data_IF_119640249645
#
_entry.id   IF_119640249645
#
_cell.length_a   1.000
_cell.length_b   1.000
_cell.length_c   1.000
_cell.angle_alpha   90.00
_cell.angle_beta   90.00
_cell.angle_gamma   90.00
#
_symmetry.space_group_name_H-M   'P 1'
#
loop_
_entity.id
_entity.type
_entity.pdbx_description
1 polymer ?
#
# COMPACT_ATOMS: atom_id res chain seq x y z
N UNK A 1 31.63 -17.47 -18.02
CA UNK A 1 30.84 -17.59 -16.63
C UNK A 1 29.90 -16.27 -16.68
N UNK A 2 28.76 -16.43 -16.61
CA UNK A 2 27.76 -15.25 -16.40
C UNK A 2 28.23 -14.97 -14.87
N UNK A 3 28.21 -13.34 -14.48
CA UNK A 3 28.85 -13.02 -13.60
C UNK A 3 26.75 -13.18 -12.80
N UNK A 4 27.45 -14.02 -11.53
CA UNK A 4 26.01 -14.30 -11.26
C UNK A 4 25.81 -13.05 -9.85
N UNK A 5 24.92 -12.41 -10.12
CA UNK A 5 24.32 -11.39 -9.34
C UNK A 5 24.77 -11.62 -7.66
N UNK A 6 25.32 -10.66 -7.23
CA UNK A 6 25.37 -10.67 -5.60
C UNK A 6 24.03 -10.36 -4.46
N UNK A 7 23.15 -10.63 -5.57
CA UNK A 7 21.69 -10.57 -4.71
C UNK A 7 21.23 -11.81 -4.58
N UNK A 8 20.28 -12.56 -3.71
CA UNK A 8 19.41 -13.38 -3.64
C UNK A 8 18.27 -13.16 -3.94
N UNK A 9 17.64 -13.76 -4.88
CA UNK A 9 15.90 -13.63 -5.49
C UNK A 9 15.25 -14.75 -5.35
N UNK A 10 13.87 -14.42 -4.49
CA UNK A 10 13.22 -15.28 -4.68
C UNK A 10 11.82 -15.02 -4.56
N UNK A 11 10.85 -16.34 -5.26
CA UNK A 11 9.50 -15.74 -6.32
C UNK A 11 8.49 -16.42 -5.36
N UNK A 12 7.56 -15.56 -4.79
CA UNK A 12 6.65 -16.29 -3.95
C UNK A 12 5.13 -15.23 -5.14
N UNK A 13 4.70 -16.07 -5.69
CA UNK A 13 3.42 -15.91 -6.26
C UNK A 13 4.10 -14.94 -7.52
N UNK A 14 3.39 -13.37 -7.45
CA UNK A 14 3.50 -12.60 -8.79
C UNK A 14 4.88 -11.59 -7.86
N UNK A 15 5.33 -11.75 -6.99
CA UNK A 15 6.74 -11.06 -5.73
C UNK A 15 7.57 -11.90 -5.73
N UNK A 16 8.86 -10.84 -6.63
CA UNK A 16 10.44 -11.26 -6.56
C UNK A 16 10.58 -10.79 -5.00
N UNK A 17 11.51 -11.22 -4.04
CA UNK A 17 12.26 -10.81 -3.05
C UNK A 17 13.92 -10.58 -3.32
N UNK A 18 14.11 -9.82 -3.39
CA UNK A 18 15.75 -9.22 -3.52
C UNK A 18 16.12 -8.73 -2.33
N UNK A 19 17.25 -9.62 -1.78
CA UNK A 19 18.24 -9.15 -0.66
C UNK A 19 19.30 -9.46 -0.57
N UNK A 20 20.39 -8.58 -0.20
CA UNK A 20 21.89 -9.12 -0.01
C UNK A 20 22.41 -8.63 1.41
N UNK A 21 23.63 -9.73 1.08
CA UNK A 21 24.43 -9.33 2.66
C UNK A 21 24.06 -7.96 3.18
N UNK A 22 24.45 -7.49 4.17
CA UNK A 22 24.09 -6.11 4.78
C UNK A 22 23.38 -5.36 4.61
N UNK A 23 21.82 -5.58 3.74
CA UNK A 23 20.72 -4.77 4.01
C UNK A 23 20.01 -5.11 5.13
N UNK A 24 19.35 -4.60 5.61
CA UNK A 24 18.91 -4.25 6.61
C UNK A 24 16.97 -4.82 6.33
N UNK A 25 16.58 -5.04 5.05
CA UNK A 25 15.22 -4.93 4.53
C UNK A 25 15.26 -5.60 3.21
N UNK A 26 14.12 -6.48 2.80
CA UNK A 26 14.40 -7.23 1.73
C UNK A 26 13.65 -5.41 0.72
N UNK A 27 13.30 -5.75 -0.63
CA UNK A 27 13.47 -5.15 -1.63
C UNK A 27 12.48 -5.96 -2.48
N UNK A 28 11.48 -5.46 -3.15
CA UNK A 28 10.35 -6.16 -3.60
C UNK A 28 10.15 -5.73 -4.64
N UNK A 29 9.91 -6.41 -6.04
CA UNK A 29 9.32 -6.35 -7.14
C UNK A 29 8.19 -6.97 -7.61
N UNK A 30 7.39 -6.64 -8.76
CA UNK A 30 6.50 -7.51 -8.98
C UNK A 30 6.73 -8.39 -10.39
N UNK A 31 6.57 -9.91 -10.00
CA UNK A 31 7.32 -10.48 -11.27
C UNK A 31 6.55 -10.65 -12.30
N UNK A 32 7.53 -10.59 -13.40
CA UNK A 32 6.93 -10.64 -15.25
C UNK A 32 8.04 -11.75 -15.65
N UNK A 33 7.49 -12.51 -16.49
CA UNK A 33 8.32 -13.39 -17.00
C UNK A 33 9.69 -13.10 -17.87
N UNK A 34 9.06 -11.72 -18.76
CA UNK A 34 9.82 -10.82 -20.27
C UNK A 34 11.15 -9.76 -19.34
N UNK A 35 11.38 -9.72 -18.38
CA UNK A 35 12.16 -9.19 -17.81
C UNK A 35 13.02 -9.95 -16.53
N UNK A 36 12.18 -11.16 -15.76
CA UNK A 36 13.01 -11.60 -15.08
C UNK A 36 14.33 -12.30 -14.96
N UNK A 37 14.59 -12.25 -16.03
CA UNK A 37 16.36 -12.76 -16.56
C UNK A 37 17.57 -11.64 -16.07
N UNK A 38 16.81 -10.33 -16.74
CA UNK A 38 17.68 -9.13 -16.89
C UNK A 38 17.68 -8.83 -15.38
N UNK A 39 16.65 -8.69 -14.74
CA UNK A 39 16.65 -8.08 -13.03
C UNK A 39 17.50 -9.11 -12.54
N UNK A 40 17.69 -10.32 -12.58
CA UNK A 40 17.96 -11.33 -11.43
C UNK A 40 19.79 -11.64 -11.85
N UNK A 41 19.60 -11.45 -13.21
CA UNK A 41 21.26 -11.59 -13.50
C UNK A 41 22.19 -10.32 -13.21
N UNK A 42 21.42 -9.27 -12.96
CA UNK A 42 22.41 -7.59 -12.61
C UNK A 42 22.38 -7.45 -10.43
N UNK A 43 23.59 -7.28 -10.35
CA UNK A 43 23.51 -6.86 -8.83
C UNK A 43 22.99 -5.70 -8.71
N UNK A 44 22.19 -5.40 -7.73
CA UNK A 44 21.44 -4.57 -7.17
C UNK A 44 22.11 -4.23 -5.73
N UNK A 45 22.33 -2.37 -5.68
CA UNK A 45 23.17 -1.69 -4.39
C UNK A 45 22.39 -1.43 -4.07
N UNK A 46 22.28 -0.43 -2.70
CA UNK A 46 21.34 0.73 -2.15
C UNK A 46 22.03 1.99 -2.27
N UNK A 47 21.40 2.97 -2.51
CA UNK A 47 22.01 4.26 -2.86
C UNK A 47 20.63 5.64 -2.40
N UNK A 48 20.73 6.13 -1.33
CA UNK A 48 19.96 6.36 -0.49
C UNK A 48 18.68 6.02 0.06
N UNK A 49 19.37 4.72 0.56
CA UNK A 49 17.84 3.70 0.55
C UNK A 49 17.12 3.36 -0.55
N UNK A 50 17.18 3.64 -1.36
CA UNK A 50 16.47 2.79 -3.03
C UNK A 50 17.74 1.94 -3.62
N UNK A 51 17.41 0.59 -4.30
CA UNK A 51 18.08 -0.26 -4.68
C UNK A 51 18.23 0.36 -6.47
N UNK A 52 19.34 -0.03 -6.70
CA UNK A 52 19.75 0.61 -7.75
C UNK A 52 21.00 -0.42 -8.78
N UNK A 53 20.85 0.13 -10.15
CA UNK A 53 21.85 -0.56 -10.59
C UNK A 53 21.86 0.12 -12.10
N UNK A 54 23.19 0.56 -12.13
CA UNK A 54 23.25 1.17 -13.18
C UNK A 54 23.01 0.79 -14.69
N UNK A 55 23.08 -0.28 -14.69
CA UNK A 55 23.26 -0.86 -16.46
C UNK A 55 22.17 -0.89 -16.38
N UNK A 56 20.56 -0.78 -15.60
CA UNK A 56 19.00 -1.00 -15.50
C UNK A 56 18.29 0.31 -15.84
N UNK A 57 19.34 1.39 -15.79
CA UNK A 57 19.10 2.61 -15.90
C UNK A 57 18.76 3.35 -14.58
N UNK A 58 19.23 2.57 -13.16
CA UNK A 58 19.05 3.63 -12.09
C UNK A 58 18.20 2.73 -10.97
N UNK A 59 17.42 3.08 -10.75
CA UNK A 59 16.67 3.15 -9.64
C UNK A 59 15.42 1.94 -10.03
N UNK A 60 15.93 0.96 -8.69
CA UNK A 60 15.05 -0.61 -8.99
C UNK A 60 13.38 0.02 -9.35
N UNK A 61 12.61 1.13 -8.54
CA UNK A 61 10.84 1.80 -8.94
C UNK A 61 10.71 1.96 -10.62
N UNK A 62 12.00 3.23 -10.81
CA UNK A 62 12.17 3.44 -12.34
C UNK A 62 12.44 2.58 -13.44
N UNK A 63 13.46 1.34 -13.36
CA UNK A 63 13.54 0.02 -13.84
C UNK A 63 11.67 -0.71 -14.14
N UNK A 64 11.18 -0.70 -12.96
CA UNK A 64 9.84 -1.28 -13.02
C UNK A 64 8.96 -0.59 -13.65
N UNK A 65 8.64 0.81 -13.57
CA UNK A 65 7.56 1.57 -14.03
C UNK A 65 8.06 1.53 -15.75
N UNK A 66 9.46 1.47 -15.86
CA UNK A 66 10.21 1.34 -17.51
C UNK A 66 9.76 0.09 -18.12
N UNK A 67 9.76 -1.39 -17.54
CA UNK A 67 9.37 -2.43 -17.58
C UNK A 67 7.63 -2.85 -17.65
N UNK A 68 7.16 -1.49 -17.72
CA UNK A 68 5.69 -2.02 -17.34
C UNK A 68 4.71 -0.59 -18.15
N UNK A 69 5.02 -0.11 -18.39
CA UNK A 69 4.64 1.55 -19.24
C UNK A 69 5.64 1.59 -20.42
N UNK A 70 6.73 1.56 -20.53
CA UNK A 70 7.36 1.71 -21.43
C UNK A 70 8.37 2.71 -21.19
N UNK A 71 9.58 2.96 -21.63
CA UNK A 71 10.60 3.91 -21.36
C UNK A 71 10.68 4.88 -22.23
N UNK A 72 9.70 5.34 -22.92
CA UNK A 72 9.31 6.40 -23.89
C UNK A 72 8.29 7.42 -22.89
N UNK A 73 7.49 6.44 -22.32
CA UNK A 73 5.96 6.71 -21.33
C UNK A 73 6.97 7.55 -20.21
N UNK A 74 7.85 6.41 -19.57
CA UNK A 74 8.86 6.62 -18.18
C UNK A 74 9.56 8.28 -18.73
N UNK A 75 10.29 8.44 -19.67
CA UNK A 75 10.84 9.74 -20.46
C UNK A 75 10.07 10.88 -20.31
N UNK A 76 8.81 10.87 -21.42
CA UNK A 76 8.19 11.34 -21.51
C UNK A 76 7.31 12.38 -19.86
N UNK A 77 7.09 11.69 -19.13
CA UNK A 77 6.20 12.13 -17.92
C UNK A 77 7.77 12.69 -17.14
N UNK A 78 8.53 11.90 -17.08
CA UNK A 78 10.23 12.31 -16.31
C UNK A 78 10.46 14.19 -16.96
N UNK A 79 10.52 14.15 -18.34
CA UNK A 79 10.45 15.69 -18.99
C UNK A 79 9.16 16.38 -18.67
N UNK A 80 8.20 16.09 -18.21
CA UNK A 80 7.08 16.68 -17.85
C UNK A 80 6.64 17.10 -16.26
N UNK A 81 8.18 16.93 -16.07
CA UNK A 81 8.31 16.96 -14.50
C UNK A 81 7.35 16.00 -13.48
N UNK A 82 6.70 14.79 -13.78
CA UNK A 82 6.77 13.89 -12.94
C UNK A 82 7.92 13.18 -12.16
N UNK A 83 7.32 12.54 -11.28
CA UNK A 83 8.34 11.34 -10.49
C UNK A 83 7.70 10.00 -10.42
N UNK A 84 8.67 8.75 -10.17
CA UNK A 84 8.14 7.73 -9.91
C UNK A 84 7.80 7.56 -7.92
N UNK A 85 6.64 7.79 -7.28
CA UNK A 85 6.03 7.98 -6.24
C UNK A 85 6.21 6.49 -5.44
N UNK A 86 6.51 6.37 -4.53
CA UNK A 86 6.00 5.02 -3.54
C UNK A 86 4.83 5.09 -2.72
N UNK A 87 3.30 4.38 -3.43
CA UNK A 87 2.72 5.31 -2.73
C UNK A 87 2.72 4.80 -1.19
N UNK A 88 3.27 3.95 -0.46
CA UNK A 88 3.52 3.73 0.50
C UNK A 88 5.06 4.18 1.62
N UNK A 89 5.73 5.31 0.43
CA UNK A 89 6.85 5.77 1.48
C UNK A 89 7.88 4.91 1.13
N UNK A 90 7.75 3.30 1.10
CA UNK A 90 8.88 2.68 1.23
C UNK A 90 9.98 2.36 -0.27
N UNK A 91 11.02 2.54 -0.26
CA UNK A 91 12.13 2.82 -0.92
C UNK A 91 12.36 1.14 -1.82
N UNK A 92 12.25 0.38 -0.61
CA UNK A 92 12.60 -1.04 -0.85
C UNK A 92 11.46 -1.59 -1.48
N UNK A 93 9.83 -0.94 -1.54
CA UNK A 93 8.93 -1.85 -2.00
C UNK A 93 8.50 -1.25 -3.33
N UNK A 94 9.36 -1.79 -4.21
CA UNK A 94 9.23 -1.58 -6.07
C UNK A 94 8.18 -2.70 -6.87
N UNK A 95 7.00 -2.96 -6.05
CA UNK A 95 5.58 -3.50 -6.40
C UNK A 95 4.95 -2.74 -7.30
N UNK A 96 4.65 -3.09 -8.90
CA UNK A 96 3.96 -1.95 -9.45
C UNK A 96 2.78 -1.65 -8.72
N UNK A 97 2.09 -2.24 -8.02
CA UNK A 97 0.83 -1.76 -7.66
C UNK A 97 0.92 -0.88 -6.26
N UNK A 98 2.29 -0.34 -6.06
CA UNK A 98 2.94 0.19 -5.09
C UNK A 98 3.20 1.73 -5.78
N UNK A 99 3.30 1.56 -7.27
CA UNK A 99 4.13 2.27 -8.01
C UNK A 99 3.11 3.52 -8.23
N UNK A 100 3.68 4.69 -8.60
CA UNK A 100 2.94 5.77 -9.64
C UNK A 100 3.58 6.87 -10.23
N UNK A 101 3.22 7.63 -11.18
CA UNK A 101 3.62 9.10 -11.28
C UNK A 101 3.22 9.72 -11.09
N UNK A 102 3.36 10.80 -10.24
CA UNK A 102 2.94 11.99 -9.35
C UNK A 102 3.87 13.31 -9.91
N UNK A 103 3.19 14.33 -9.90
CA UNK A 103 3.91 15.44 -10.04
C UNK A 103 5.05 15.32 -9.26
N UNK A 104 6.35 16.08 -9.30
CA UNK A 104 7.07 16.38 -8.49
C UNK A 104 6.39 17.19 -7.26
N UNK A 105 6.43 18.56 -7.06
CA UNK A 105 5.94 19.37 -5.95
C UNK A 105 4.57 18.60 -5.22
N UNK A 106 3.53 17.96 -5.75
CA UNK A 106 2.38 16.57 -5.11
C UNK A 106 3.56 15.72 -4.66
N UNK A 107 4.71 14.97 -5.09
CA UNK A 107 5.22 14.25 -4.61
C UNK A 107 5.90 14.13 -3.14
N UNK A 108 6.64 15.81 -3.19
CA UNK A 108 7.10 16.65 -1.91
C UNK A 108 5.76 16.63 -0.82
N UNK A 109 4.88 16.85 -1.34
CA UNK A 109 3.92 17.90 -0.66
C UNK A 109 3.05 16.48 0.22
N UNK A 110 3.21 15.12 -0.39
CA UNK A 110 2.89 14.04 -0.01
C UNK A 110 4.01 13.37 1.00
N UNK A 111 4.98 13.68 0.88
CA UNK A 111 5.63 13.14 1.74
C UNK A 111 6.51 13.89 3.11
N UNK A 112 5.53 15.35 3.17
CA UNK A 112 5.62 16.02 4.37
C UNK A 112 4.65 16.13 4.76
N UNK A 113 3.80 15.19 4.52
CA UNK A 113 2.21 15.62 4.90
C UNK A 113 1.68 14.00 5.14
N UNK A 114 1.22 13.11 4.48
CA UNK A 114 0.18 11.98 4.47
C UNK A 114 1.13 10.93 4.66
N UNK A 115 2.74 11.15 4.03
CA UNK A 115 3.33 10.21 4.65
C UNK A 115 3.71 9.61 5.78
N UNK A 116 3.95 10.89 6.80
CA UNK A 116 4.31 11.27 7.80
C UNK A 116 3.01 10.93 8.78
N UNK A 117 2.19 11.63 8.77
CA UNK A 117 0.65 11.06 9.02
C UNK A 117 0.06 9.93 8.86
N UNK A 118 0.00 9.15 7.89
CA UNK A 118 -0.20 7.56 7.89
C UNK A 118 0.82 6.96 8.78
N UNK A 119 2.21 7.57 9.05
CA UNK A 119 3.19 6.55 9.79
C UNK A 119 2.79 6.58 11.36
N UNK A 120 2.71 8.12 11.89
CA UNK A 120 2.30 8.32 12.81
C UNK A 120 0.84 7.65 13.71
N UNK A 121 -0.39 7.47 12.74
CA UNK A 121 -1.29 7.52 13.09
C UNK A 121 -1.49 5.61 13.03
N UNK A 122 -0.74 5.01 12.32
CA UNK A 122 -0.88 3.38 11.88
C UNK A 122 -1.10 3.23 12.97
N UNK A 123 -1.26 3.25 14.36
CA UNK A 123 -1.54 2.52 15.76
C UNK A 123 -2.95 2.80 15.73
N UNK A 124 -3.46 3.57 15.27
CA UNK A 124 -5.22 4.12 15.22
C UNK A 124 -6.10 4.01 13.84
N UNK A 125 -5.42 3.81 12.81
CA UNK A 125 -5.39 4.02 11.23
C UNK A 125 -4.56 3.40 10.53
N UNK A 126 -4.94 2.31 9.81
CA UNK A 126 -3.92 1.88 9.09
C UNK A 126 -3.89 2.06 7.45
N UNK A 127 -3.90 3.32 7.58
CA UNK A 127 -4.73 3.76 6.12
C UNK A 127 -2.89 3.19 4.86
N UNK A 128 -3.30 3.19 3.73
CA UNK A 128 -2.50 2.64 2.86
C UNK A 128 -3.17 2.79 1.40
N UNK A 129 -2.19 2.92 0.50
CA UNK A 129 -2.92 3.36 -0.73
C UNK A 129 -2.36 2.45 -2.04
N UNK A 130 -3.06 1.76 -2.84
CA UNK A 130 -2.64 1.12 -3.79
C UNK A 130 -3.64 0.94 -5.09
N UNK A 131 -2.79 0.88 -6.19
CA UNK A 131 -2.89 0.52 -7.80
C UNK A 131 -3.39 -0.55 -7.52
N UNK A 132 -4.43 -1.25 -8.40
CA UNK A 132 -4.64 -2.45 -8.93
C UNK A 132 -4.46 -2.27 -10.38
N UNK A 133 -3.52 -2.96 -10.89
CA UNK A 133 -2.60 -2.56 -12.32
C UNK A 133 -3.63 -3.15 -13.60
N UNK A 134 -4.28 -4.77 -12.84
CA UNK A 134 -5.12 -5.12 -13.65
C UNK A 134 -6.81 -4.47 -14.60
N UNK A 135 -7.09 -3.62 -13.25
CA UNK A 135 -8.15 -2.14 -14.01
C UNK A 135 -7.72 -1.04 -14.16
N UNK A 136 -6.70 -0.56 -13.55
CA UNK A 136 -6.35 1.06 -13.40
C UNK A 136 -6.99 1.35 -12.54
N UNK A 137 -7.81 1.47 -11.10
CA UNK A 137 -7.99 1.72 -10.54
C UNK A 137 -7.05 1.84 -9.27
N UNK A 138 -7.40 2.73 -8.22
CA UNK A 138 -6.60 2.97 -7.15
C UNK A 138 -7.86 2.87 -6.12
N UNK A 139 -7.03 2.05 -4.72
CA UNK A 139 -7.72 1.67 -3.70
C UNK A 139 -6.95 2.37 -2.55
N UNK A 140 -8.07 3.10 -1.60
CA UNK A 140 -7.57 3.69 0.12
C UNK A 140 -7.95 2.13 0.52
N UNK A 141 -7.49 1.71 1.33
CA UNK A 141 -7.74 0.82 2.46
C UNK A 141 -7.35 1.40 3.80
N UNK A 142 -8.44 1.28 4.74
CA UNK A 142 -8.31 1.42 6.40
C UNK A 142 -8.15 0.57 6.82
N UNK A 143 -7.44 0.36 7.47
CA UNK A 143 -7.74 -0.82 9.18
C UNK A 143 -7.86 -0.41 9.86
N UNK A 144 -8.75 -0.68 11.09
CA UNK A 144 -9.40 0.46 11.66
C UNK A 144 -8.38 -0.75 13.48
N UNK A 145 -7.63 0.35 13.75
CA UNK A 145 -7.04 -0.62 15.32
C UNK A 145 -7.26 0.17 16.52
N UNK A 146 -7.70 1.70 16.40
CA UNK A 146 -8.94 2.23 17.33
C UNK A 146 -10.25 1.40 16.27
N UNK A 147 -11.30 1.92 17.98
CA UNK A 147 -12.65 1.24 18.39
C UNK A 147 -13.70 2.41 16.80
N UNK A 148 -14.04 1.47 15.84
CA UNK A 148 -14.63 2.51 14.95
C UNK A 148 -16.16 1.99 14.76
N UNK A 149 -16.81 2.94 14.91
CA UNK A 149 -18.30 2.49 14.41
C UNK A 149 -19.02 3.35 13.58
N UNK A 150 -19.64 2.49 12.77
CA UNK A 150 -20.92 3.18 11.96
C UNK A 150 -22.14 2.98 12.14
N UNK A 151 -22.79 3.72 12.00
CA UNK A 151 -24.21 3.77 12.55
C UNK A 151 -25.35 3.84 11.18
N UNK A 152 -26.44 3.06 10.87
CA UNK A 152 -27.24 2.80 9.76
C UNK A 152 -28.12 4.04 9.92
N UNK A 153 -29.30 4.38 9.41
CA UNK A 153 -30.08 5.64 9.15
C UNK A 153 -31.63 4.95 10.76
N UNK A 154 -31.18 3.60 10.79
CA UNK A 154 -32.03 3.03 12.20
C UNK A 154 -31.58 3.34 13.45
N UNK A 155 -30.47 3.84 13.64
CA UNK A 155 -29.67 3.82 14.38
C UNK A 155 -28.83 2.73 15.00
N UNK A 156 -29.07 1.06 14.48
CA UNK A 156 -28.25 0.22 14.86
C UNK A 156 -26.36 0.74 14.11
N UNK A 157 -25.54 0.39 15.63
CA UNK A 157 -24.32 0.52 15.43
C UNK A 157 -23.66 -0.47 14.59
N UNK A 158 -22.53 -0.54 14.06
CA UNK A 158 -21.97 -1.96 13.45
C UNK A 158 -20.31 -1.54 13.71
N UNK A 159 -19.41 -2.42 14.19
CA UNK A 159 -18.12 -1.81 14.88
C UNK A 159 -17.23 -2.38 13.31
N UNK A 160 -16.42 -1.55 13.18
CA UNK A 160 -15.40 -1.49 11.54
C UNK A 160 -14.51 -1.78 11.34
N UNK A 161 -13.69 -2.96 11.25
CA UNK A 161 -12.73 -3.90 10.85
C UNK A 161 -11.77 -2.91 10.06
N UNK A 162 -12.47 -2.82 9.06
CA UNK A 162 -11.36 -2.92 7.74
C UNK A 162 -12.50 -1.67 6.40
N UNK A 163 -12.45 -0.55 6.08
CA UNK A 163 -12.56 0.19 4.62
C UNK A 163 -11.76 0.22 3.89
N UNK A 164 -12.48 -0.42 2.65
CA UNK A 164 -11.97 -0.34 1.53
C UNK A 164 -12.57 0.92 0.22
N UNK A 165 -12.04 1.70 0.04
CA UNK A 165 -12.27 2.42 -1.63
C UNK A 165 -12.21 2.93 -2.34
N UNK A 166 -12.80 2.63 -3.48
CA UNK A 166 -12.35 2.22 -4.99
C UNK A 166 -12.05 3.58 -5.63
N UNK A 167 -11.59 3.90 -6.13
CA UNK A 167 -11.00 5.24 -6.87
C UNK A 167 -10.57 5.25 -8.30
N UNK A 168 -11.89 5.30 -9.32
CA UNK A 168 -11.31 5.15 -10.96
C UNK A 168 -11.20 7.11 -11.66
N UNK A 169 -10.35 7.69 -10.83
CA UNK A 169 -9.86 9.14 -11.52
C UNK A 169 -8.02 9.56 -10.89
N UNK A 170 -7.92 10.83 -10.98
CA UNK A 170 -6.30 11.17 -11.03
C UNK A 170 -6.01 11.06 -9.32
N UNK A 171 -4.26 10.09 -9.49
CA UNK A 171 -3.96 9.49 -8.06
C UNK A 171 -3.76 10.87 -7.23
N UNK A 172 -3.34 12.15 -7.80
CA UNK A 172 -3.50 13.48 -7.30
C UNK A 172 -4.91 13.46 -6.21
N UNK A 173 -5.97 13.03 -6.61
CA UNK A 173 -7.05 13.25 -5.86
C UNK A 173 -7.14 11.96 -5.15
N UNK A 174 -6.82 11.47 -5.40
CA UNK A 174 -6.71 9.96 -3.92
C UNK A 174 -5.88 10.00 -3.24
N UNK A 175 -4.54 10.89 -3.02
CA UNK A 175 -3.92 11.52 -2.01
C UNK A 175 -4.39 12.22 -1.40
N UNK A 176 -5.08 13.58 -2.33
CA UNK A 176 -5.29 14.38 -0.97
C UNK A 176 -7.09 13.58 -0.23
N UNK A 177 -8.11 12.90 -0.44
CA UNK A 177 -9.07 12.09 -0.10
C UNK A 177 -7.99 11.44 1.02
N UNK A 178 -6.83 10.92 0.88
CA UNK A 178 -5.75 9.83 2.29
C UNK A 178 -5.51 10.96 3.01
N UNK A 179 -5.23 12.56 2.62
CA UNK A 179 -4.80 13.19 4.10
C UNK A 179 -5.99 13.63 4.78
N UNK A 180 -7.29 13.74 3.68
CA UNK A 180 -8.42 14.23 4.48
C UNK A 180 -8.60 13.53 5.29
N UNK A 181 -9.39 12.32 5.31
CA UNK A 181 -9.11 10.89 6.03
C UNK A 181 -8.60 10.91 6.93
N UNK A 182 -7.32 11.41 7.32
CA UNK A 182 -6.08 11.50 8.14
C UNK A 182 -6.54 12.26 9.08
N UNK A 183 -6.23 13.81 8.61
CA UNK A 183 -6.61 14.66 8.96
C UNK A 183 -7.95 15.42 9.46
N UNK A 184 -9.59 14.72 9.43
CA UNK A 184 -10.47 14.94 9.83
C UNK A 184 -10.27 13.88 11.08
N UNK A 185 -9.31 12.54 11.69
CA UNK A 185 -9.87 11.75 12.07
C UNK A 185 -9.27 11.68 13.18
N UNK A 186 -8.05 12.81 13.22
CA UNK A 186 -6.82 13.37 14.06
C UNK A 186 -7.98 14.29 14.85
N UNK A 187 -8.50 15.33 13.80
CA UNK A 187 -9.11 16.03 14.87
C UNK A 187 -10.28 15.82 15.51
N UNK A 188 -11.08 14.99 15.11
CA UNK A 188 -12.28 14.95 15.94
C UNK A 188 -12.55 13.46 16.13
N UNK A 189 -11.94 12.71 15.68
CA UNK A 189 -12.17 11.15 16.06
C UNK A 189 -12.82 10.42 15.17
N UNK A 190 -12.85 11.07 14.48
CA UNK A 190 -14.27 10.50 13.08
C UNK A 190 -13.72 11.26 11.67
N UNK A 191 -14.10 10.46 10.91
CA UNK A 191 -14.12 10.98 9.39
C UNK A 191 -15.31 10.41 8.72
N UNK A 192 -15.57 11.65 7.26
CA UNK A 192 -16.77 11.23 6.54
C UNK A 192 -16.05 10.84 5.47
N UNK A 193 -16.63 9.27 4.42
CA UNK A 193 -16.53 9.27 3.37
C UNK A 193 -17.11 9.68 2.10
N UNK A 194 -18.33 10.54 2.31
CA UNK A 194 -19.85 10.60 1.84
C UNK A 194 -18.98 11.94 0.61
N UNK A 195 -18.09 13.01 0.63
CA UNK A 195 -17.62 13.49 0.17
C UNK A 195 -16.29 13.39 -0.77
N UNK A 196 -15.82 11.95 -0.69
CA UNK A 196 -14.68 11.78 -0.94
C UNK A 196 -14.87 11.75 -2.84
N UNK A 197 -13.63 11.37 -3.62
CA UNK A 197 -13.92 11.03 -4.89
C UNK A 197 -13.97 9.59 -5.06
N UNK A 198 -14.05 8.68 -4.32
CA UNK A 198 -14.46 7.23 -4.27
C UNK A 198 -15.54 6.76 -4.73
N UNK A 199 -15.27 5.82 -6.14
CA UNK A 199 -16.84 5.51 -6.79
C UNK A 199 -17.34 4.22 -6.02
N UNK A 200 -16.44 3.56 -5.39
CA UNK A 200 -17.25 2.18 -4.67
C UNK A 200 -16.87 2.10 -3.12
N UNK A 201 -17.21 1.63 -1.61
CA UNK A 201 -16.97 1.16 -0.88
C UNK A 201 -17.22 -0.23 -0.54
N UNK A 202 -16.29 -0.67 0.13
CA UNK A 202 -16.33 -1.67 0.82
C UNK A 202 -16.62 -2.06 2.51
N UNK A 203 -17.18 -2.08 2.91
CA UNK A 203 -16.81 -2.09 4.87
C UNK A 203 -16.86 -3.26 5.48
N UNK A 204 -15.76 -3.79 6.10
CA UNK A 204 -15.77 -4.87 6.69
C UNK A 204 -15.83 -4.76 8.25
N UNK A 205 -17.31 -5.31 8.51
CA UNK A 205 -17.82 -5.80 9.76
C UNK A 205 -17.08 -6.40 10.96
N UNK A 206 -16.54 -5.97 12.33
CA UNK A 206 -16.44 -6.42 12.88
C UNK A 206 -17.12 -7.71 13.32
N UNK A 207 -16.69 -9.18 13.74
CA UNK A 207 -17.11 -10.48 13.92
C UNK A 207 -17.47 -10.05 15.48
N UNK A 208 -18.81 -10.17 15.97
CA UNK A 208 -19.30 -10.67 17.42
C UNK A 208 -18.71 -12.06 17.75
N UNK A 209 -17.11 -11.51 18.45
CA UNK A 209 -17.16 -12.92 19.22
C UNK A 209 -16.67 -12.48 20.99
N UNK A 210 -17.03 -13.01 21.75
CA UNK A 210 -17.18 -12.74 23.12
C UNK A 210 -15.46 -13.44 23.70
N UNK A 211 -14.89 -12.91 24.17
CA UNK A 211 -13.78 -13.55 24.56
C UNK A 211 -13.51 -13.31 26.00
N UNK A 212 -12.74 -14.72 26.20
CA UNK A 212 -12.34 -14.69 27.66
C UNK A 212 -11.51 -13.56 28.28
N UNK A 213 -11.24 -13.61 29.37
CA UNK A 213 -10.06 -12.57 30.04
C UNK A 213 -8.63 -13.30 29.60
N UNK A 214 -8.87 -14.33 29.14
CA UNK A 214 -6.94 -14.93 28.91
C UNK A 214 -6.81 -14.79 27.18
N UNK A 215 -8.01 -14.31 26.63
CA UNK A 215 -8.10 -14.77 24.91
C UNK A 215 -8.13 -12.81 24.70
N UNK A 216 -8.52 -12.06 25.38
CA UNK A 216 -8.46 -10.80 25.32
C UNK A 216 -6.72 -10.07 25.11
N UNK A 217 -6.32 -10.75 26.09
CA UNK A 217 -4.63 -10.63 26.06
C UNK A 217 -3.48 -11.61 25.34
N UNK A 218 -4.12 -12.20 24.23
CA UNK A 218 -3.43 -12.83 23.11
C UNK A 218 -3.61 -12.40 22.06
N UNK A 219 -2.37 -12.80 21.05
CA UNK A 219 -2.71 -12.06 19.62
C UNK A 219 -3.75 -12.36 18.98
N UNK A 220 -3.57 -13.61 18.85
CA UNK A 220 -4.76 -14.50 17.88
C UNK A 220 -5.45 -15.34 18.98
N UNK A 221 -6.94 -15.16 18.37
CA UNK A 221 -7.90 -16.78 18.77
C UNK A 221 -8.50 -17.52 17.96
N UNK A 222 -9.04 -18.58 18.23
CA UNK A 222 -9.01 -19.79 17.01
C UNK A 222 -10.26 -20.26 17.33
N UNK A 223 -11.40 -19.94 16.68
CA UNK A 223 -12.83 -20.40 16.27
C UNK A 223 -13.42 -21.40 15.01
N UNK A 224 -13.69 -22.86 15.63
CA UNK A 224 -13.72 -23.19 14.11
C UNK A 224 -12.74 -23.18 13.22
N UNK A 225 -11.73 -23.02 13.66
CA UNK A 225 -9.77 -23.60 12.77
C UNK A 225 -10.13 -21.87 11.97
N UNK A 226 -10.78 -21.28 12.34
CA UNK A 226 -10.63 -19.56 11.79
C UNK A 226 -9.65 -18.78 12.34
N UNK A 227 -8.89 -18.33 12.24
CA UNK A 227 -7.68 -17.05 12.82
C UNK A 227 -8.04 -16.03 13.21
N UNK A 228 -8.35 -15.18 14.02
CA UNK A 228 -9.12 -14.29 14.24
C UNK A 228 -7.97 -13.06 15.15
N UNK A 229 -7.11 -12.18 14.27
CA UNK A 229 -6.55 -11.55 15.40
C UNK A 229 -7.11 -10.24 16.46
N UNK A 230 -7.17 -10.54 17.45
CA UNK A 230 -7.33 -9.47 18.73
C UNK A 230 -7.15 -7.80 19.00
N UNK A 231 -7.66 -7.39 18.27
CA UNK A 231 -7.33 -5.58 18.18
C UNK A 231 -7.73 -5.24 19.38
N UNK A 232 -6.81 -3.76 19.94
CA UNK A 232 -7.13 -3.28 20.72
C UNK A 232 -6.65 -3.46 22.23
N UNK A 233 -6.02 -4.62 22.06
CA UNK A 233 -5.40 -5.34 23.61
C UNK A 233 -3.97 -4.45 23.84
N UNK A 234 -3.36 -3.39 22.71
CA UNK A 234 -1.96 -2.56 22.91
C UNK A 234 -0.93 -3.69 22.81
N UNK A 235 -1.29 -4.78 22.17
CA UNK A 235 0.30 -5.75 21.79
C UNK A 235 -0.20 -5.79 20.55
N UNK A 236 -1.22 -6.07 19.62
CA UNK A 236 -1.32 -6.45 18.45
C UNK A 236 -2.43 -5.31 17.43
N UNK A 237 -1.92 -4.95 16.36
CA UNK A 237 -2.16 -3.77 15.33
C UNK A 237 -2.44 -4.09 14.39
N UNK A 238 -3.10 -4.04 13.03
CA UNK A 238 -3.24 -4.11 11.92
C UNK A 238 -2.04 -3.31 11.30
N UNK A 239 -1.14 -3.15 10.45
CA UNK A 239 0.03 -3.08 9.93
C UNK A 239 -0.21 -1.89 8.56
N UNK A 240 -1.31 -2.81 7.77
CA UNK A 240 -1.54 -2.70 6.22
C UNK A 240 -2.94 -3.44 6.32
N UNK A 241 -3.93 -3.05 5.17
CA UNK A 241 -4.74 -3.95 4.71
C UNK A 241 -4.63 -3.49 3.22
N UNK A 242 -4.34 -5.54 2.43
CA UNK A 242 -4.49 -5.45 1.23
C UNK A 242 -5.21 -4.91 0.16
N UNK A 243 -5.21 -4.47 -0.90
CA UNK A 243 -6.27 -4.28 -1.62
C UNK A 243 -6.79 -5.25 -2.28
N UNK A 244 -8.15 -4.82 -2.90
CA UNK A 244 -8.68 -6.38 -3.68
C UNK A 244 -8.40 -6.05 -4.77
N UNK A 245 -8.10 -7.26 -5.74
CA UNK A 245 -7.74 -7.24 -6.99
C UNK A 245 -8.65 -7.46 -7.90
N UNK A 246 -9.37 -7.00 -9.33
CA UNK A 246 -10.48 -7.33 -9.98
C UNK A 246 -11.61 -6.11 -9.50
N UNK A 247 -11.20 -5.25 -8.70
CA UNK A 247 -12.48 -4.74 -8.05
C UNK A 247 -12.73 -3.32 -8.80
N UNK A 248 -13.44 -3.94 -9.66
CA UNK A 248 -14.67 -2.58 -11.16
C UNK A 248 -15.58 -1.62 -10.38
N UNK A 249 -15.09 -0.12 -10.67
CA UNK A 249 -16.59 0.55 -10.24
C UNK A 249 -17.63 0.04 -10.84
N UNK A 250 -18.89 0.46 -9.67
CA UNK A 250 -20.21 -0.11 -10.61
C UNK A 250 -20.41 0.43 -11.94
N UNK A 251 -21.23 -0.48 -12.63
CA UNK A 251 -21.78 -0.02 -13.96
C UNK A 251 -23.20 1.06 -13.72
N UNK A 252 -23.06 2.28 -14.41
CA UNK A 252 -23.75 3.43 -14.04
C UNK A 252 -25.10 3.06 -14.70
#
# INVERSE_FOLDING_TARGET
>A
MLRKSKNKFDIHGDTISIMREGWEQMAFATYREDYYEELFTHTWTLSKGYPTNVALGGSLHRYMMAKWYGDDVLRDLTEKGYVVDHMNNNHMDCRISNLEFLKHNRNVAKGQYLDKEAKRMRYRLALSLFKDFSTGCYQITIGCNDHIISMDSKGQEYHINAIKLLYNCDYSLVVLDAEAILTEYEAAGKFSIANLHCCDRRIEEAVDIKLTDEEKNQAVVIRGGVHYLVIGNGKTFLNSIHYEKGWLPPEK
#
